data_IF_707516951427
#
_entry.id   IF_707516951427
#
_cell.length_a   1.000
_cell.length_b   1.000
_cell.length_c   1.000
_cell.angle_alpha   90.00
_cell.angle_beta   90.00
_cell.angle_gamma   90.00
#
_symmetry.space_group_name_H-M   'P 1'
#
loop_
_entity.id
_entity.type
_entity.pdbx_description
1 polymer ?
#
# COMPACT_ATOMS: atom_id res chain seq x y z
N UNK A 1 18.90 -0.66 1.93
CA UNK A 1 18.21 -0.72 3.35
C UNK A 1 17.67 -2.30 2.32
N UNK A 2 17.81 -3.65 3.05
CA UNK A 2 17.63 -4.55 2.65
C UNK A 2 15.83 -4.72 3.60
N UNK A 3 14.68 -4.79 2.59
CA UNK A 3 13.16 -4.66 3.31
C UNK A 3 13.33 -6.23 3.60
N UNK A 4 12.44 -6.84 4.17
CA UNK A 4 11.86 -8.44 4.96
C UNK A 4 11.53 -9.26 3.29
N UNK A 5 11.54 -8.64 2.22
CA UNK A 5 10.73 -8.63 1.63
C UNK A 5 11.35 -8.35 0.03
N UNK A 6 11.87 -9.05 -1.02
CA UNK A 6 12.36 -9.02 -2.57
C UNK A 6 10.56 -8.29 -3.89
N UNK A 7 10.96 -7.29 -3.90
CA UNK A 7 10.31 -6.69 -5.07
C UNK A 7 11.00 -6.00 -6.32
N UNK A 8 10.26 -6.38 -7.50
CA UNK A 8 11.40 -5.62 -8.54
C UNK A 8 10.75 -4.42 -8.66
N UNK A 9 11.78 -3.21 -8.64
CA UNK A 9 12.05 -1.97 -8.35
C UNK A 9 10.84 -1.27 -9.51
N UNK A 10 9.90 -1.08 -9.59
CA UNK A 10 9.90 0.63 -9.83
C UNK A 10 8.96 1.47 -9.20
N UNK A 11 9.92 2.90 -9.90
CA UNK A 11 9.35 3.80 -8.48
C UNK A 11 8.58 3.91 -8.21
N UNK A 12 8.63 3.67 -6.32
CA UNK A 12 6.85 3.78 -5.82
C UNK A 12 6.81 5.07 -5.50
N UNK A 13 5.17 6.08 -5.89
CA UNK A 13 5.19 6.76 -5.51
C UNK A 13 4.70 6.77 -4.12
N UNK A 14 5.35 8.09 -2.96
CA UNK A 14 5.01 8.10 -2.06
C UNK A 14 3.43 8.34 -1.64
N UNK A 15 2.89 8.06 -0.53
CA UNK A 15 1.23 8.29 -0.15
C UNK A 15 1.79 9.96 0.24
N UNK A 16 0.84 10.73 -0.38
CA UNK A 16 1.70 12.14 0.19
C UNK A 16 2.65 13.05 -0.49
N UNK A 17 3.14 12.34 -1.55
CA UNK A 17 4.27 12.63 -2.40
C UNK A 17 5.78 12.64 -1.35
N UNK A 18 6.62 13.21 -2.62
CA UNK A 18 7.99 13.15 -2.09
C UNK A 18 8.35 14.41 -1.35
N UNK A 19 8.23 14.34 -0.31
CA UNK A 19 8.30 15.67 0.80
C UNK A 19 9.79 15.22 1.41
N UNK A 20 10.84 15.92 2.01
CA UNK A 20 12.60 15.87 1.62
C UNK A 20 12.42 14.85 2.95
N UNK A 21 11.64 15.03 4.44
CA UNK A 21 11.44 14.12 5.48
C UNK A 21 11.17 12.82 4.59
N UNK A 22 11.84 11.69 4.55
CA UNK A 22 11.55 10.52 3.95
C UNK A 22 11.48 9.99 5.47
N UNK A 23 10.20 9.10 5.96
CA UNK A 23 10.36 8.29 6.65
C UNK A 23 10.72 6.98 6.80
N UNK A 24 11.42 6.16 7.36
CA UNK A 24 11.98 5.21 7.40
C UNK A 24 10.72 3.79 7.90
N UNK A 25 11.16 2.80 6.81
CA UNK A 25 10.15 1.64 7.44
C UNK A 25 10.36 1.05 9.14
N UNK A 26 11.12 1.36 9.36
CA UNK A 26 11.38 1.14 11.13
C UNK A 26 10.82 2.19 11.57
N UNK A 27 10.52 3.62 11.67
CA UNK A 27 10.43 4.15 12.28
C UNK A 27 8.45 5.29 11.84
N UNK A 28 7.78 4.67 10.97
CA UNK A 28 6.73 4.69 10.24
C UNK A 28 5.52 4.28 10.76
N UNK A 29 4.78 4.86 11.21
CA UNK A 29 3.75 4.28 12.24
C UNK A 29 2.32 3.33 11.56
N UNK A 30 2.26 4.26 10.04
CA UNK A 30 1.30 3.50 8.88
C UNK A 30 2.02 2.95 8.23
N UNK A 31 1.93 2.40 7.46
CA UNK A 31 2.47 1.28 5.90
C UNK A 31 1.47 1.34 5.24
N UNK A 32 1.31 1.82 4.29
CA UNK A 32 0.74 2.06 3.04
C UNK A 32 1.07 0.50 2.01
N UNK A 33 -0.46 -0.25 1.79
CA UNK A 33 0.50 -1.44 0.83
C UNK A 33 -0.90 -1.56 -0.40
N UNK A 34 0.29 -1.13 -1.46
CA UNK A 34 -0.72 -1.10 -2.27
C UNK A 34 -0.62 -2.93 -3.29
N UNK A 35 -1.55 -3.06 -3.28
CA UNK A 35 -1.92 -4.32 -3.84
C UNK A 35 -2.88 -4.84 -5.11
N UNK A 36 -1.98 -4.15 -6.23
CA UNK A 36 -2.90 -4.32 -7.87
C UNK A 36 -3.48 -5.90 -8.26
N UNK A 37 -4.34 -6.13 -7.88
CA UNK A 37 -4.86 -7.01 -8.32
C UNK A 37 -6.10 -7.35 -8.87
N UNK A 38 -6.67 -7.76 -10.34
CA UNK A 38 -8.04 -7.47 -10.81
C UNK A 38 -7.65 -9.08 -11.64
N UNK A 39 -8.46 -9.86 -10.84
CA UNK A 39 -8.36 -10.98 -12.01
C UNK A 39 -9.87 -11.79 -11.18
N UNK A 40 -10.75 -11.54 -10.54
CA UNK A 40 -12.16 -11.56 -10.17
C UNK A 40 -13.02 -10.70 -10.35
N UNK A 41 -12.89 -9.45 -11.23
CA UNK A 41 -13.93 -8.26 -11.48
C UNK A 41 -14.53 -9.51 -12.98
N UNK A 42 -15.91 -9.16 -12.73
CA UNK A 42 -17.13 -9.91 -14.24
C UNK A 42 -17.30 -8.79 -14.80
N UNK A 43 -17.46 -7.58 -13.93
CA UNK A 43 -17.91 -5.93 -15.40
C UNK A 43 -17.25 -5.69 -16.29
N UNK A 44 -16.12 -4.14 -15.29
CA UNK A 44 -15.06 -3.90 -15.87
C UNK A 44 -13.99 -3.98 -15.35
N UNK A 45 -12.76 -4.29 -16.00
CA UNK A 45 -11.85 -4.64 -15.14
C UNK A 45 -10.78 -3.10 -15.27
N UNK A 46 -9.58 -3.01 -14.67
CA UNK A 46 -9.18 -1.95 -14.44
C UNK A 46 -8.45 -1.21 -13.06
N UNK A 47 -9.13 -2.32 -12.34
CA UNK A 47 -9.52 -1.91 -10.63
C UNK A 47 -7.63 -2.57 -10.20
N UNK A 48 -6.61 -3.06 -10.90
CA UNK A 48 -5.17 -2.89 -10.91
C UNK A 48 -4.59 -1.77 -10.82
N UNK A 49 -5.12 -0.79 -11.62
CA UNK A 49 -4.40 0.42 -11.62
C UNK A 49 -4.84 1.47 -10.40
N UNK A 50 -6.00 0.95 -9.56
CA UNK A 50 -6.32 1.94 -8.56
C UNK A 50 -4.85 2.23 -7.39
N UNK A 51 -4.49 1.58 -6.94
CA UNK A 51 -3.46 1.56 -5.85
C UNK A 51 -2.30 2.75 -6.63
N UNK A 52 -2.21 2.63 -7.80
CA UNK A 52 -1.16 3.40 -8.60
C UNK A 52 -2.08 4.78 -8.52
N UNK A 53 -3.08 5.00 -9.48
CA UNK A 53 -3.84 6.46 -9.13
C UNK A 53 -4.25 7.08 -8.15
N UNK A 54 -4.04 6.04 -6.59
CA UNK A 54 -4.47 6.99 -5.55
C UNK A 54 -3.28 7.20 -5.16
N UNK A 55 -2.11 6.94 -5.45
CA UNK A 55 -0.80 7.04 -5.29
C UNK A 55 -0.67 8.83 -6.07
N UNK A 56 -0.55 8.87 -7.13
CA UNK A 56 -0.31 9.90 -8.10
C UNK A 56 -1.14 10.65 -7.48
N UNK A 57 -2.82 11.02 -7.17
CA UNK A 57 -3.76 11.76 -6.91
C UNK A 57 -3.33 12.26 -5.33
N UNK A 58 -2.95 11.14 -4.39
CA UNK A 58 -2.61 11.77 -3.13
C UNK A 58 -1.58 12.64 -2.93
N UNK A 59 -0.52 12.77 -4.22
CA UNK A 59 0.60 13.63 -4.11
C UNK A 59 0.57 15.03 -4.42
N UNK A 60 -0.77 15.77 -4.31
CA UNK A 60 -1.59 16.12 -4.53
C UNK A 60 -2.37 17.17 -4.01
N UNK A 61 -2.58 16.41 -2.90
CA UNK A 61 -3.26 16.43 -1.79
C UNK A 61 -2.25 17.77 -0.90
N UNK A 62 -3.00 18.94 -0.01
CA UNK A 62 -2.68 19.26 1.01
C UNK A 62 -2.29 18.57 2.26
N UNK A 63 -1.35 17.94 2.92
CA UNK A 63 -0.97 17.87 4.33
C UNK A 63 -1.90 17.83 5.36
N UNK A 64 -2.07 19.49 5.38
CA UNK A 64 -2.74 19.86 6.65
C UNK A 64 -4.28 19.74 6.23
N UNK A 65 -5.01 19.13 7.35
CA UNK A 65 -6.47 19.34 7.04
C UNK A 65 -7.12 20.47 8.27
N UNK A 66 -7.70 21.26 7.51
CA UNK A 66 -7.94 22.37 8.57
C UNK A 66 -9.62 22.26 9.06
N UNK A 67 -10.36 21.18 9.35
CA UNK A 67 -11.17 20.54 10.07
C UNK A 67 -10.74 20.00 11.38
N UNK A 68 -9.50 19.32 11.22
CA UNK A 68 -9.27 19.20 12.61
C UNK A 68 -7.77 19.46 12.99
N UNK A 69 -7.57 20.39 12.46
CA UNK A 69 -6.09 20.98 12.81
C UNK A 69 -5.25 20.55 12.75
N UNK A 70 -4.48 19.51 12.10
CA UNK A 70 -3.64 18.47 11.99
C UNK A 70 -3.19 18.63 10.58
N UNK A 71 -1.78 18.07 11.06
CA UNK A 71 -0.82 17.55 9.70
C UNK A 71 -0.61 15.93 10.24
N UNK A 72 -1.57 14.76 9.74
CA UNK A 72 -1.27 13.54 10.06
C UNK A 72 -0.68 12.89 9.26
N UNK A 73 0.03 13.65 7.90
CA UNK A 73 0.75 13.09 7.66
C UNK A 73 2.57 12.83 8.57
N UNK A 74 2.28 13.51 9.52
CA UNK A 74 3.74 13.58 10.41
C UNK A 74 3.36 12.34 11.55
N UNK A 75 2.59 11.86 11.25
CA UNK A 75 2.54 10.33 12.62
C UNK A 75 3.56 9.49 11.47
N UNK A 76 4.57 9.10 10.79
CA UNK A 76 4.91 8.94 9.93
C UNK A 76 4.06 7.99 9.00
N UNK A 77 4.53 7.90 7.83
CA UNK A 77 3.89 7.25 6.80
C UNK A 77 4.57 6.40 5.61
N UNK A 78 4.68 5.47 5.81
CA UNK A 78 5.95 4.71 4.66
C UNK A 78 4.86 4.06 3.58
N UNK A 79 5.53 4.25 2.20
CA UNK A 79 4.75 3.38 1.08
C UNK A 79 5.80 2.41 0.52
N UNK A 80 5.17 0.94 0.93
CA UNK A 80 5.69 0.07 0.07
C UNK A 80 5.35 -0.12 -1.45
N UNK A 81 6.73 -0.74 -1.95
CA UNK A 81 6.54 -0.78 -3.86
C UNK A 81 5.19 -2.22 -3.46
N UNK A 82 4.56 -1.66 -4.87
CA UNK A 82 3.68 -2.53 -5.10
C UNK A 82 3.38 -4.28 -5.52
N UNK A 83 2.46 -4.57 -4.46
CA UNK A 83 2.99 -6.29 -4.84
C UNK A 83 2.65 -6.59 -6.56
N UNK A 84 3.25 -7.72 -6.61
CA UNK A 84 3.80 -8.00 -7.82
C UNK A 84 2.96 -9.81 -7.66
N UNK A 85 2.55 -9.85 -9.09
CA UNK A 85 1.96 -11.64 -9.03
C UNK A 85 1.85 -12.04 -10.82
N UNK A 86 2.92 -12.16 -11.02
CA UNK A 86 2.90 -12.66 -12.38
C UNK A 86 2.47 -13.93 -12.95
N UNK A 87 3.20 -14.65 -11.74
CA UNK A 87 2.79 -16.11 -11.75
C UNK A 87 2.46 -16.63 -10.68
N UNK A 88 1.84 -16.27 -10.18
CA UNK A 88 1.00 -17.06 -8.97
C UNK A 88 -0.22 -17.26 -9.23
N UNK A 89 -1.18 -18.44 -8.50
CA UNK A 89 -2.33 -18.67 -8.66
C UNK A 89 -2.90 -17.78 -7.70
N UNK A 90 -4.36 -17.84 -7.25
CA UNK A 90 -5.52 -16.87 -6.66
C UNK A 90 -4.65 -17.55 -5.16
N UNK A 91 -4.63 -18.90 -5.25
CA UNK A 91 -4.37 -19.46 -3.59
C UNK A 91 -3.08 -18.69 -3.20
N UNK A 92 -1.79 -19.27 -4.10
CA UNK A 92 -0.64 -18.14 -3.51
C UNK A 92 -0.64 -16.74 -3.27
N UNK A 93 -1.63 -15.73 -3.91
CA UNK A 93 -1.84 -14.57 -3.71
C UNK A 93 -2.31 -14.37 -2.51
N UNK A 94 -3.43 -14.77 -2.34
CA UNK A 94 -4.32 -14.88 -1.17
C UNK A 94 -2.88 -15.08 0.19
N UNK A 95 -2.52 -15.67 0.39
CA UNK A 95 -1.25 -16.47 1.13
C UNK A 95 -0.48 -15.63 0.96
N UNK A 96 -0.30 -14.73 0.14
CA UNK A 96 1.31 -13.87 0.41
C UNK A 96 0.09 -12.34 0.82
N UNK A 97 -0.41 -11.91 0.63
CA UNK A 97 -0.97 -10.76 1.06
C UNK A 97 -1.15 -11.00 2.37
N UNK A 98 -1.97 -12.49 2.81
CA UNK A 98 -1.86 -12.73 4.17
C UNK A 98 -0.37 -12.21 5.41
N UNK A 99 0.44 -12.91 4.59
CA UNK A 99 1.74 -13.04 5.26
C UNK A 99 2.01 -11.26 5.23
N UNK A 100 2.21 -10.87 4.43
CA UNK A 100 2.73 -9.24 4.05
C UNK A 100 1.71 -8.82 5.40
N UNK A 101 0.45 -8.59 5.12
CA UNK A 101 -0.25 -7.94 6.18
C UNK A 101 -0.01 -8.22 7.63
N UNK A 102 -0.15 -9.51 8.00
CA UNK A 102 0.41 -10.37 9.50
C UNK A 102 1.18 -9.70 9.46
N UNK A 103 2.50 -9.42 9.02
CA UNK A 103 3.98 -9.53 9.55
C UNK A 103 3.70 -7.70 9.66
N UNK A 104 3.52 -6.91 8.76
CA UNK A 104 3.07 -5.45 9.04
C UNK A 104 2.98 -5.25 10.59
N UNK A 105 1.39 -6.30 10.90
CA UNK A 105 0.21 -6.13 12.35
C UNK A 105 1.56 -6.45 13.33
N UNK A 106 2.28 -7.55 13.51
CA UNK A 106 3.39 -8.02 13.99
C UNK A 106 4.40 -7.31 14.63
N UNK A 107 4.91 -6.41 13.65
CA UNK A 107 5.38 -5.80 13.82
C UNK A 107 5.14 -4.12 14.31
N UNK A 108 3.73 -3.99 14.73
CA UNK A 108 2.92 -2.92 15.59
C UNK A 108 2.87 -1.65 14.70
N UNK A 109 2.57 -2.11 13.31
CA UNK A 109 2.34 -1.03 11.95
C UNK A 109 1.10 -1.46 12.04
N UNK A 110 0.14 0.28 11.41
CA UNK A 110 -1.41 0.23 11.07
C UNK A 110 -0.90 0.08 9.59
N UNK A 111 -1.27 -0.85 9.00
CA UNK A 111 -1.42 -1.15 7.67
C UNK A 111 -2.60 -0.48 6.87
N UNK A 112 -2.32 0.65 5.65
CA UNK A 112 -3.38 0.61 4.75
C UNK A 112 -3.07 0.21 3.46
N UNK A 113 -4.33 -0.84 3.13
CA UNK A 113 -4.17 -1.42 1.99
C UNK A 113 -4.96 -0.70 0.92
N UNK A 114 -4.44 -0.26 -0.23
CA UNK A 114 -5.08 0.19 -1.48
C UNK A 114 -5.02 -0.93 -2.53
N UNK A 115 -6.10 -1.60 -2.61
CA UNK A 115 -7.17 -2.69 -3.18
C UNK A 115 -6.78 -2.20 -4.88
N UNK A 116 -7.13 -3.22 -6.02
CA UNK A 116 -8.04 -3.56 -6.80
C UNK A 116 -9.48 -4.03 -6.56
N UNK A 117 -9.27 -5.04 -6.47
CA UNK A 117 -10.62 -6.13 -6.30
C UNK A 117 -10.93 -6.20 -4.83
N UNK A 118 -12.00 -6.63 -4.39
CA UNK A 118 -12.82 -6.91 -3.20
C UNK A 118 -12.21 -7.72 -3.39
N UNK A 119 -11.77 -9.27 -3.72
CA UNK A 119 -11.18 -10.49 -2.86
C UNK A 119 -9.93 -10.63 -2.09
N UNK A 120 -8.92 -9.04 -2.37
CA UNK A 120 -7.95 -9.16 -1.21
C UNK A 120 -8.56 -8.97 0.31
N UNK A 121 -9.88 -8.86 0.49
CA UNK A 121 -10.35 -8.33 1.84
C UNK A 121 -9.92 -9.28 3.00
N UNK A 122 -10.46 -10.69 2.32
CA UNK A 122 -10.05 -11.86 3.20
C UNK A 122 -9.14 -12.27 4.15
N UNK A 123 -7.70 -11.89 2.62
CA UNK A 123 -6.35 -12.62 3.33
C UNK A 123 -6.00 -11.32 4.28
N UNK A 124 -6.37 -10.03 4.74
CA UNK A 124 -6.13 -8.49 5.43
C UNK A 124 -7.14 -8.68 6.86
N UNK A 125 -8.39 -9.14 6.70
CA UNK A 125 -9.26 -9.31 7.91
C UNK A 125 -8.86 -10.38 8.79
#
# INVERSE_FOLDING_TARGET
MNLPFEYERLATGEFGGTTPTTVDFDTARVVILPVPLDRTTSYMPGTRGGPHEILVASSHMELWDEETGADVHRIGIFTLPEMEFPFATMEEVMREIRRVAGELVARGKFPVVLGGEHSITAPIV
#
